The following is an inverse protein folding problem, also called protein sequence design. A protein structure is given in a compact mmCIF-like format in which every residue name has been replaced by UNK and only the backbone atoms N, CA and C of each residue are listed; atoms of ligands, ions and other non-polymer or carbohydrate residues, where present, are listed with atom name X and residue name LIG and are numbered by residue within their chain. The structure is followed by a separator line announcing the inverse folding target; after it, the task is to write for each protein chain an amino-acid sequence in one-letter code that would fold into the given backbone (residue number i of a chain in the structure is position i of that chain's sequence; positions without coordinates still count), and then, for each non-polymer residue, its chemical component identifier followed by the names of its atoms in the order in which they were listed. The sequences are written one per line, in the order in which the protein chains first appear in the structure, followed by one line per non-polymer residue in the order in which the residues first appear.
data_IF_636491653504
#
_entry.id   IF_636491653504
#
_cell.length_a   1.000
_cell.length_b   1.000
_cell.length_c   1.000
_cell.angle_alpha   90.00
_cell.angle_beta   90.00
_cell.angle_gamma   90.00
#
_symmetry.space_group_name_H-M   'P 1'
#
loop_
_entity.id
_entity.type
_entity.pdbx_description
1 polymer ?
#
# COMPACT_ATOMS: atom_id res chain seq x y z
N UNK A 1 39.81 40.76 -50.02
CA UNK A 1 38.08 40.97 -49.53
C UNK A 1 38.30 39.87 -48.45
N UNK A 2 38.33 40.95 -47.36
CA UNK A 2 37.97 40.15 -45.84
C UNK A 2 36.69 39.91 -45.88
N UNK A 3 36.66 38.15 -45.60
CA UNK A 3 35.40 37.82 -45.34
C UNK A 3 35.14 37.32 -44.12
N UNK A 4 33.92 38.21 -43.18
CA UNK A 4 33.62 37.94 -41.65
C UNK A 4 32.67 37.10 -41.72
N UNK A 5 33.40 36.19 -40.70
CA UNK A 5 32.39 34.58 -40.41
C UNK A 5 31.22 35.45 -39.24
N UNK A 6 29.89 35.43 -39.57
CA UNK A 6 29.04 35.66 -38.39
C UNK A 6 28.91 34.33 -37.51
N UNK A 7 28.86 34.31 -36.27
CA UNK A 7 28.79 33.05 -35.73
C UNK A 7 27.25 33.43 -34.98
N UNK A 8 26.22 32.72 -35.73
CA UNK A 8 24.71 32.39 -35.59
C UNK A 8 25.01 31.69 -34.41
N UNK A 9 24.62 31.93 -32.90
CA UNK A 9 24.39 31.18 -31.55
C UNK A 9 22.80 31.01 -31.84
N UNK A 10 22.58 29.54 -31.94
CA UNK A 10 20.86 29.35 -31.80
C UNK A 10 20.80 28.83 -30.71
N UNK A 11 19.99 29.73 -29.88
CA UNK A 11 19.66 29.83 -28.22
C UNK A 11 18.24 29.00 -28.71
N UNK A 12 18.38 26.82 -28.64
CA UNK A 12 17.52 26.32 -28.37
C UNK A 12 16.18 26.76 -27.11
N UNK A 13 15.05 27.63 -26.71
CA UNK A 13 14.67 27.68 -26.05
C UNK A 13 14.05 25.91 -25.51
N UNK A 14 14.74 25.31 -24.22
CA UNK A 14 13.80 24.26 -23.43
C UNK A 14 12.78 25.03 -23.35
N UNK A 15 11.42 24.44 -23.75
CA UNK A 15 10.37 24.68 -23.05
C UNK A 15 10.12 23.87 -22.19
N UNK A 16 10.00 23.88 -21.05
CA UNK A 16 9.05 22.64 -19.72
C UNK A 16 8.16 23.42 -19.74
N UNK A 17 7.29 22.44 -20.79
CA UNK A 17 6.31 22.19 -20.18
C UNK A 17 5.84 21.01 -19.02
N UNK A 18 5.96 21.79 -17.54
CA UNK A 18 5.13 21.18 -17.19
C UNK A 18 3.60 20.33 -16.91
N UNK A 19 3.76 19.86 -18.04
CA UNK A 19 2.02 19.26 -18.07
C UNK A 19 1.30 18.49 -16.51
N UNK A 20 0.26 18.92 -16.30
CA UNK A 20 -0.30 18.11 -14.72
C UNK A 20 0.43 16.89 -14.38
N UNK A 21 1.43 17.02 -12.88
CA UNK A 21 1.55 15.67 -12.64
C UNK A 21 0.49 14.72 -12.10
N UNK A 22 -0.61 15.24 -11.77
CA UNK A 22 -1.59 14.46 -11.69
C UNK A 22 -2.52 13.59 -12.84
N UNK A 23 -1.90 12.17 -13.31
CA UNK A 23 -3.32 11.64 -14.37
C UNK A 23 -3.97 10.64 -13.28
N UNK A 24 -5.44 10.66 -13.83
CA UNK A 24 -6.24 9.87 -13.38
C UNK A 24 -5.91 8.13 -13.87
N UNK A 25 -5.70 7.69 -13.14
CA UNK A 25 -4.73 5.94 -14.01
C UNK A 25 -6.12 5.00 -13.40
N UNK A 26 -7.18 5.63 -12.85
CA UNK A 26 -8.29 4.81 -12.95
C UNK A 26 -8.33 3.02 -12.36
N UNK A 27 -8.76 2.66 -11.48
CA UNK A 27 -9.05 1.11 -11.66
C UNK A 27 -10.71 1.04 -11.53
N UNK A 28 -11.04 -0.12 -12.13
CA UNK A 28 -12.66 -0.30 -12.00
C UNK A 28 -13.31 -1.14 -11.04
N UNK A 29 -12.45 -1.08 -10.00
CA UNK A 29 -13.15 -1.45 -8.48
C UNK A 29 -14.47 -0.66 -8.32
N UNK A 30 -15.46 -1.81 -7.72
CA UNK A 30 -16.94 -1.01 -7.05
C UNK A 30 -16.49 -0.43 -5.54
N UNK A 31 -15.14 -0.50 -5.16
CA UNK A 31 -15.38 -0.69 -3.76
C UNK A 31 -14.72 0.36 -3.73
N UNK A 32 -14.51 0.91 -2.29
CA UNK A 32 -14.12 1.94 -1.57
C UNK A 32 -12.82 1.76 -1.10
N UNK A 33 -11.57 2.36 -1.87
CA UNK A 33 -10.23 2.50 -1.69
C UNK A 33 -10.21 3.34 -0.37
N UNK A 34 -10.54 3.52 0.68
CA UNK A 34 -10.63 4.19 2.01
C UNK A 34 -9.32 3.58 2.85
N UNK A 35 -8.50 2.80 2.71
CA UNK A 35 -7.98 2.09 3.67
C UNK A 35 -6.43 2.71 3.35
N UNK A 36 -5.70 2.27 3.53
CA UNK A 36 -4.16 2.75 3.48
C UNK A 36 -3.29 2.32 1.89
N UNK A 37 -2.28 2.80 1.84
CA UNK A 37 -1.36 2.72 0.73
C UNK A 37 0.44 2.66 1.03
N UNK A 38 0.86 1.95 0.66
CA UNK A 38 2.59 2.10 0.67
C UNK A 38 2.94 0.93 -0.99
N UNK A 39 4.18 2.30 -0.99
CA UNK A 39 4.87 1.86 -1.74
C UNK A 39 6.20 1.33 -1.34
N UNK A 40 6.73 -0.13 -2.00
CA UNK A 40 8.01 -0.91 -1.43
C UNK A 40 9.17 -0.82 -2.54
N UNK A 41 8.64 0.23 -3.46
CA UNK A 41 9.45 0.57 -4.37
C UNK A 41 9.47 1.79 -5.60
N UNK A 42 9.59 2.04 -6.48
CA UNK A 42 9.15 2.74 -7.13
C UNK A 42 7.91 2.23 -8.11
N UNK A 43 8.14 0.97 -8.34
CA UNK A 43 7.34 0.31 -9.49
C UNK A 43 5.81 -0.26 -8.53
N UNK A 44 6.79 -0.64 -7.40
CA UNK A 44 5.81 -1.97 -6.40
C UNK A 44 4.90 -1.08 -5.55
N UNK A 45 3.50 -1.04 -5.26
CA UNK A 45 2.75 -0.35 -4.25
C UNK A 45 1.54 -1.33 -3.99
N UNK A 46 1.00 -1.36 -2.73
CA UNK A 46 -0.04 -1.88 -2.32
C UNK A 46 -1.23 -0.79 -1.77
N UNK A 47 -2.71 -1.30 -1.89
CA UNK A 47 -3.62 -0.43 -1.67
C UNK A 47 -4.75 -1.38 -0.55
N UNK A 48 -5.07 -0.67 0.44
CA UNK A 48 -6.21 -1.94 0.83
C UNK A 48 -7.40 -1.10 0.90
N UNK A 49 -8.53 -1.29 0.36
CA UNK A 49 -9.95 -1.00 0.36
C UNK A 49 -10.71 -1.60 1.14
N UNK A 50 -12.38 -1.68 1.08
CA UNK A 50 -13.47 -2.39 1.58
C UNK A 50 -13.52 -3.93 1.63
N UNK A 51 -13.96 -4.15 1.98
CA UNK A 51 -14.13 -5.99 2.18
C UNK A 51 -12.88 -6.86 2.13
N UNK A 52 -12.03 -6.37 2.68
CA UNK A 52 -10.46 -7.06 2.89
C UNK A 52 -9.82 -7.14 1.87
N UNK A 53 -9.91 -6.08 0.97
CA UNK A 53 -9.02 -6.39 -0.25
C UNK A 53 -8.14 -5.52 -0.23
N UNK A 54 -7.07 -6.28 -0.60
CA UNK A 54 -5.33 -5.57 -1.12
C UNK A 54 -5.19 -5.43 -2.64
N UNK A 55 -4.51 -4.72 -2.93
CA UNK A 55 -4.62 -4.25 -4.46
C UNK A 55 -2.92 -4.45 -4.37
N UNK A 56 -2.82 -4.93 -5.36
CA UNK A 56 -1.11 -4.53 -5.87
C UNK A 56 -0.59 -4.10 -7.14
N UNK A 57 0.51 -3.39 -7.25
CA UNK A 57 0.75 -2.59 -8.60
C UNK A 57 2.32 -3.27 -9.10
N UNK A 58 2.88 -3.35 -10.45
CA UNK A 58 4.69 -3.68 -10.07
C UNK A 58 5.13 -2.96 -11.33
N UNK A 59 4.24 -1.33 -12.14
CA UNK A 59 4.20 -0.93 -12.54
C UNK A 59 4.45 0.30 -12.43
N UNK A 60 4.44 0.98 -10.99
CA UNK A 60 4.08 2.23 -10.86
C UNK A 60 2.84 2.72 -10.71
N UNK A 61 1.55 2.01 -10.58
CA UNK A 61 -0.13 2.34 -10.71
C UNK A 61 -0.10 2.31 -12.36
N UNK A 62 0.34 1.89 -13.55
CA UNK A 62 -0.16 1.87 -14.71
C UNK A 62 -0.75 1.08 -14.22
N UNK A 63 -1.28 -0.24 -13.80
CA UNK A 63 -2.35 -1.27 -13.84
C UNK A 63 -1.71 -1.52 -12.46
N UNK A 64 -3.23 -2.60 -11.82
CA UNK A 64 -3.85 -2.92 -10.45
C UNK A 64 -3.22 -4.43 -11.08
N UNK A 65 -3.27 -5.18 -10.58
CA UNK A 65 -3.71 -6.77 -10.21
C UNK A 65 -4.83 -7.55 -9.79
N UNK A 66 -5.65 -8.26 -9.90
CA UNK A 66 -7.25 -8.38 -9.48
C UNK A 66 -6.96 -8.61 -7.57
N UNK A 67 -7.79 -7.94 -6.76
CA UNK A 67 -7.91 -7.83 -6.07
C UNK A 67 -7.68 -9.21 -4.88
N UNK A 68 -6.44 -9.26 -4.16
CA UNK A 68 -6.73 -10.25 -3.23
C UNK A 68 -7.83 -10.19 -2.11
N UNK A 69 -8.77 -11.18 -2.38
CA UNK A 69 -9.69 -11.13 -0.63
C UNK A 69 -9.33 -11.87 0.17
N UNK A 70 -8.74 -11.36 1.66
CA UNK A 70 -8.74 -11.78 2.85
C UNK A 70 -9.33 -11.84 3.73
N UNK A 71 -10.19 -10.53 3.74
CA UNK A 71 -11.77 -11.17 4.49
C UNK A 71 -12.78 -10.54 3.43
N UNK A 72 -14.09 -10.88 4.13
CA UNK A 72 -15.36 -10.71 3.08
C UNK A 72 -16.24 -9.44 3.55
N UNK A 73 -15.98 -9.15 5.28
CA UNK A 73 -16.90 -8.42 5.86
C UNK A 73 -16.64 -7.53 6.22
N UNK A 74 -15.05 -7.36 6.62
CA UNK A 74 -14.07 -5.87 7.12
C UNK A 74 -13.18 -5.60 6.17
N UNK A 75 -12.68 -4.38 6.54
CA UNK A 75 -11.87 -3.45 5.94
C UNK A 75 -11.00 -3.49 6.47
N UNK A 76 -9.46 -3.38 5.76
CA UNK A 76 -7.90 -3.06 6.65
C UNK A 76 -7.66 -1.08 5.89
N UNK A 77 -7.37 -0.73 7.06
CA UNK A 77 -7.44 0.73 7.46
C UNK A 77 -5.98 1.04 7.09
N UNK A 78 -5.05 0.11 7.65
CA UNK A 78 -3.74 0.35 7.46
C UNK A 78 -2.52 -0.53 6.60
N UNK A 79 -1.49 -0.20 5.72
CA UNK A 79 -0.64 -0.81 5.27
C UNK A 79 0.75 -0.72 5.53
N UNK A 80 1.47 -1.83 6.31
CA UNK A 80 3.05 -1.49 5.80
C UNK A 80 3.97 -2.60 5.82
N UNK A 81 5.14 -2.54 5.31
CA UNK A 81 6.25 -3.35 4.60
C UNK A 81 7.50 -2.81 5.39
N UNK A 82 7.78 -3.65 6.67
CA UNK A 82 8.99 -3.70 6.63
C UNK A 82 10.36 -3.92 5.87
N UNK A 83 9.98 -5.06 4.61
CA UNK A 83 10.37 -5.45 3.82
C UNK A 83 9.88 -5.36 2.91
N UNK A 84 10.90 -5.40 1.20
CA UNK A 84 10.15 -5.82 0.19
C UNK A 84 9.18 -7.64 -0.01
N UNK A 85 9.74 -8.14 0.92
CA UNK A 85 8.86 -9.66 1.27
C UNK A 85 8.02 -9.43 2.11
N UNK A 86 8.15 -8.95 3.25
CA UNK A 86 7.40 -8.92 4.56
C UNK A 86 6.57 -7.46 4.67
N UNK A 87 4.77 -7.78 4.69
CA UNK A 87 4.23 -6.80 5.00
C UNK A 87 3.03 -7.46 5.77
N UNK A 88 2.71 -6.36 6.27
CA UNK A 88 1.20 -6.45 7.56
C UNK A 88 0.31 -5.24 6.73
N UNK A 89 -0.96 -5.52 7.05
CA UNK A 89 -2.25 -4.84 6.95
C UNK A 89 -2.58 -5.00 8.80
N UNK A 90 -3.81 -4.10 8.38
CA UNK A 90 -4.60 -4.07 9.96
C UNK A 90 -5.57 -3.19 9.32
N UNK A 91 -6.71 -3.61 10.28
CA UNK A 91 -8.26 -2.89 10.16
C UNK A 91 -9.29 -3.73 11.20
N UNK A 92 -10.72 -3.76 10.71
CA UNK A 92 -11.60 -3.97 11.48
C UNK A 92 -12.59 -3.23 11.19
N UNK A 93 -13.84 -3.68 12.06
CA UNK A 93 -15.11 -3.10 11.95
C UNK A 93 -16.28 -3.81 12.61
N UNK A 94 -16.75 -2.56 13.90
CA UNK A 94 -18.14 -3.06 14.71
C UNK A 94 -19.50 -3.95 13.73
N UNK A 95 -19.56 -4.14 12.29
CA UNK A 95 -20.83 -4.41 11.87
C UNK A 95 -20.35 -6.11 10.98
N UNK A 96 -18.79 -6.01 10.89
CA UNK A 96 -18.46 -7.81 10.41
C UNK A 96 -18.26 -8.74 11.28
N UNK A 97 -17.69 -9.79 10.62
CA UNK A 97 -17.50 -11.05 11.79
C UNK A 97 -16.12 -11.23 12.32
N UNK A 98 -15.06 -10.11 12.13
CA UNK A 98 -14.12 -9.84 12.48
C UNK A 98 -14.39 -8.34 13.24
N UNK A 99 -13.85 -8.07 14.71
CA UNK A 99 -13.71 -6.84 15.04
C UNK A 99 -12.61 -6.20 14.46
N UNK A 100 -11.27 -6.76 14.46
CA UNK A 100 -10.26 -6.53 14.55
C UNK A 100 -9.74 -7.53 12.91
N UNK A 101 -9.00 -6.85 12.34
CA UNK A 101 -8.80 -7.98 11.42
C UNK A 101 -6.98 -7.60 11.28
N UNK A 102 -5.47 -8.45 11.10
CA UNK A 102 -4.55 -8.61 11.04
C UNK A 102 -4.33 -9.66 9.82
N UNK A 103 -3.68 -9.03 8.88
CA UNK A 103 -3.21 -9.91 7.46
C UNK A 103 -1.55 -9.82 7.77
N UNK A 104 -0.74 -10.73 6.86
CA UNK A 104 0.58 -10.89 6.92
C UNK A 104 1.06 -11.31 5.41
N UNK A 105 1.78 -11.06 4.47
CA UNK A 105 2.70 -11.48 3.43
C UNK A 105 4.24 -11.95 3.98
N UNK A 106 4.89 -12.60 3.23
CA UNK A 106 6.31 -13.24 3.26
C UNK A 106 6.55 -13.19 2.31
N UNK A 107 5.81 -12.76 1.08
CA UNK A 107 6.86 -13.07 -0.14
C UNK A 107 6.05 -11.85 -1.34
N UNK A 108 6.22 -10.96 -0.41
CA UNK A 108 6.10 -9.85 -1.43
C UNK A 108 4.69 -9.15 -1.66
N UNK A 109 3.35 -9.87 -1.03
CA UNK A 109 1.92 -9.62 -1.18
C UNK A 109 1.67 -10.41 -2.34
N UNK A 110 2.35 -11.87 -2.86
CA UNK A 110 1.82 -12.47 -4.00
C UNK A 110 0.79 -13.38 -2.83
N UNK A 111 0.89 -13.79 -1.97
CA UNK A 111 -0.32 -14.22 -0.97
C UNK A 111 -0.41 -13.37 0.20
N UNK A 112 -1.32 -13.91 0.94
CA UNK A 112 -1.64 -12.76 2.55
C UNK A 112 -2.11 -14.05 3.31
N UNK A 113 -1.47 -14.31 4.63
CA UNK A 113 -1.86 -14.72 5.34
C UNK A 113 -2.97 -14.15 6.62
N UNK A 114 -4.03 -14.90 6.92
CA UNK A 114 -4.88 -14.08 7.78
C UNK A 114 -4.73 -14.80 9.07
N UNK A 115 -4.45 -13.16 10.01
CA UNK A 115 -3.81 -13.83 11.53
C UNK A 115 -4.87 -13.91 12.52
N UNK A 116 -6.06 -15.15 12.32
CA UNK A 116 -7.10 -14.99 13.06
C UNK A 116 -6.82 -15.74 14.34
N UNK A 117 -5.89 -16.67 14.72
CA UNK A 117 -5.91 -16.89 15.66
C UNK A 117 -6.21 -16.09 17.10
N UNK A 118 -5.72 -14.81 17.33
CA UNK A 118 -6.47 -14.15 18.43
C UNK A 118 -7.18 -13.37 17.84
N UNK A 119 -8.23 -12.93 19.11
CA UNK A 119 -9.48 -12.16 18.88
C UNK A 119 -9.30 -10.75 19.53
N UNK A 120 -9.43 -9.93 18.85
CA UNK A 120 -9.21 -8.41 19.87
C UNK A 120 -10.56 -8.36 19.48
N UNK A 121 -11.17 -6.98 20.69
CA UNK A 121 -12.16 -6.70 20.87
C UNK A 121 -12.49 -5.40 19.99
N UNK A 122 -11.68 -4.51 19.07
CA UNK A 122 -11.67 -3.41 18.59
C UNK A 122 -10.81 -3.30 17.46
N UNK A 123 -11.57 -2.50 16.38
CA UNK A 123 -10.94 -2.20 15.35
C UNK A 123 -8.86 -1.91 15.77
N UNK A 124 -8.44 -1.97 14.43
CA UNK A 124 -6.88 -1.45 14.51
C UNK A 124 -7.13 0.05 13.42
N UNK A 125 -6.65 0.91 13.70
CA UNK A 125 -6.70 2.40 12.40
C UNK A 125 -5.37 2.46 12.01
N UNK A 126 -4.07 2.05 12.91
CA UNK A 126 -2.85 2.44 11.63
C UNK A 126 -2.00 1.17 12.86
N UNK A 127 -0.82 0.97 11.53
CA UNK A 127 0.43 -0.09 12.14
C UNK A 127 1.41 0.50 11.82
N UNK A 128 2.52 -0.15 12.72
CA UNK A 128 4.24 0.63 12.19
C UNK A 128 4.80 -1.43 12.72
N UNK A 129 5.17 -1.28 11.42
CA UNK A 129 6.57 -2.54 11.20
C UNK A 129 8.13 -2.29 11.18
N UNK A 130 8.43 -1.96 12.49
CA UNK A 130 10.14 -1.31 12.07
C UNK A 130 10.90 -2.66 12.07
N UNK A 131 10.65 -4.08 11.99
CA UNK A 131 11.45 -5.27 11.53
C UNK A 131 10.38 -6.70 10.86
N UNK A 132 10.61 -7.58 10.25
CA UNK A 132 9.97 -8.15 9.60
C UNK A 132 9.11 -9.33 10.95
N UNK A 133 9.61 -9.30 11.93
CA UNK A 133 9.27 -9.86 13.07
C UNK A 133 8.63 -9.08 14.57
N UNK A 134 8.83 -7.52 14.50
CA UNK A 134 7.93 -6.70 15.01
C UNK A 134 7.30 -5.69 14.49
N UNK A 135 5.68 -6.10 15.06
CA UNK A 135 4.82 -5.27 14.29
C UNK A 135 3.83 -4.47 15.69
N UNK A 136 3.52 -3.35 15.61
CA UNK A 136 2.76 -2.72 16.76
C UNK A 136 1.54 -2.45 15.90
N UNK A 137 0.50 -2.74 16.24
CA UNK A 137 -1.31 -2.34 15.67
C UNK A 137 -2.30 -1.53 16.95
N UNK A 138 -2.54 -0.15 16.32
CA UNK A 138 -3.07 1.17 17.14
C UNK A 138 -4.52 1.20 16.75
N UNK A 139 -5.15 0.91 17.92
CA UNK A 139 -6.90 1.20 17.81
C UNK A 139 -7.16 1.58 19.15
N UNK A 140 -8.59 1.05 19.04
CA UNK A 140 -8.55 1.53 20.68
C UNK A 140 -8.11 0.69 21.75
N UNK A 141 -7.20 -0.74 21.22
CA UNK A 141 -6.01 -1.32 21.58
C UNK A 141 -4.57 -1.26 21.25
N UNK A 142 -3.93 -1.05 21.94
CA UNK A 142 -2.52 -1.14 21.18
C UNK A 142 -2.08 -2.58 21.21
N UNK A 143 -1.46 -3.43 20.24
CA UNK A 143 -1.25 -4.86 20.46
C UNK A 143 0.22 -5.14 19.70
N UNK A 144 1.15 -5.91 20.31
CA UNK A 144 2.68 -6.10 19.66
C UNK A 144 3.05 -7.09 19.24
N UNK A 145 3.20 -7.70 17.95
CA UNK A 145 4.28 -9.21 17.66
C UNK A 145 5.39 -8.79 18.34
N UNK A 146 6.34 -9.80 18.47
CA UNK A 146 7.95 -9.82 18.40
C UNK A 146 8.13 -10.97 17.33
N UNK A 147 7.06 -11.76 17.34
CA UNK A 147 7.27 -13.40 16.36
C UNK A 147 6.56 -13.52 15.02
N UNK A 148 6.30 -12.15 14.40
CA UNK A 148 6.13 -12.47 13.04
C UNK A 148 4.77 -12.01 12.90
N UNK A 149 3.69 -12.50 13.91
CA UNK A 149 1.95 -12.63 14.28
C UNK A 149 1.62 -14.11 14.27
N UNK A 150 2.80 -14.81 15.34
CA UNK A 150 2.78 -16.49 15.81
C UNK A 150 1.75 -15.43 16.83
N UNK A 151 2.42 -14.89 17.57
CA UNK A 151 1.85 -14.37 19.17
C UNK A 151 1.48 -12.62 19.15
N UNK A 152 1.00 -12.25 20.08
CA UNK A 152 0.65 -10.73 20.00
C UNK A 152 0.74 -10.76 21.62
#
# INVERSE_FOLDING_TARGET
MKTRLILLTLFAGIQFTASAQWTDTWHTSTNYLQGGCFATSADTCFVTGSEGKIYRTLNGGTSWDSAQTIFTTSWFNDIRFPSASVGYACGGTSFGTHHSIIARTSNGGVTWDSLTSNTFSFEFYSLSAPTENTAYFAGFELVKTTDGGQTF
#
